data_IF_797367365312
#
_entry.id   IF_797367365312
#
_cell.length_a   1.000
_cell.length_b   1.000
_cell.length_c   1.000
_cell.angle_alpha   90.00
_cell.angle_beta   90.00
_cell.angle_gamma   90.00
#
_symmetry.space_group_name_H-M   'P 1'
#
loop_
_entity.id
_entity.type
_entity.pdbx_description
1 polymer ?
#
# COMPACT_ATOMS: atom_id res chain seq x y z
N UNK A 1 -0.85 14.67 3.18
CA UNK A 1 -0.78 15.49 1.64
C UNK A 1 -2.02 15.59 1.41
N UNK A 2 -3.00 14.86 1.39
CA UNK A 2 -4.61 14.79 0.96
C UNK A 2 -5.45 16.32 1.87
N UNK A 3 -5.78 16.34 3.33
CA UNK A 3 -6.14 16.88 4.05
C UNK A 3 -5.08 17.99 3.91
N UNK A 4 -4.10 18.49 4.04
CA UNK A 4 -3.43 19.74 3.51
C UNK A 4 -3.73 20.08 2.58
N UNK A 5 -4.03 19.76 1.03
CA UNK A 5 -4.43 20.45 -0.34
C UNK A 5 -6.01 20.46 -0.21
N UNK A 6 -6.78 20.19 0.93
CA UNK A 6 -7.99 20.68 0.76
C UNK A 6 -7.71 21.77 2.01
N UNK A 7 -7.15 21.78 2.69
CA UNK A 7 -6.90 23.28 3.98
C UNK A 7 -6.45 24.36 2.90
N UNK A 8 -5.45 23.85 1.87
CA UNK A 8 -4.75 24.97 0.84
C UNK A 8 -5.80 25.57 0.22
N UNK A 9 -7.06 25.25 -0.42
CA UNK A 9 -7.91 25.80 -1.25
C UNK A 9 -8.69 24.53 -2.51
N UNK A 10 -8.11 23.33 -2.06
CA UNK A 10 -9.18 22.16 -2.61
C UNK A 10 -8.86 22.22 -4.08
N UNK A 11 -7.79 22.70 -5.05
CA UNK A 11 -8.15 23.26 -6.30
C UNK A 11 -8.42 21.98 -7.23
N UNK A 12 -8.36 20.68 -6.54
CA UNK A 12 -8.57 19.30 -7.24
C UNK A 12 -9.82 19.13 -7.40
N UNK A 13 -10.34 19.98 -6.27
CA UNK A 13 -11.70 19.64 -5.88
C UNK A 13 -12.59 18.42 -5.30
N UNK A 14 -11.73 17.81 -4.48
CA UNK A 14 -11.96 16.62 -3.48
C UNK A 14 -12.72 16.95 -3.17
N UNK A 15 -13.83 15.64 -2.87
CA UNK A 15 -14.99 15.74 -2.42
C UNK A 15 -14.85 15.01 -0.66
N UNK A 16 -14.79 15.51 0.41
CA UNK A 16 -14.69 15.60 1.70
C UNK A 16 -15.04 14.32 2.06
N UNK A 17 -16.36 13.67 1.76
CA UNK A 17 -16.88 13.05 1.87
C UNK A 17 -17.02 11.20 1.02
N UNK A 18 -15.28 11.55 0.05
CA UNK A 18 -15.53 10.78 -1.10
C UNK A 18 -14.33 10.79 -1.25
N UNK A 19 -13.55 11.13 -0.08
CA UNK A 19 -12.12 10.39 0.12
C UNK A 19 -11.93 8.82 0.27
N UNK A 20 -11.16 8.14 -0.50
CA UNK A 20 -11.62 6.57 -0.46
C UNK A 20 -10.37 6.20 0.52
N UNK A 21 -9.27 6.75 0.69
CA UNK A 21 -7.89 6.49 0.86
C UNK A 21 -8.30 7.07 2.44
N UNK A 22 -7.81 6.16 3.44
CA UNK A 22 -7.49 5.79 5.00
C UNK A 22 -6.77 5.77 5.22
N UNK A 23 -6.16 6.57 6.58
CA UNK A 23 -5.21 6.13 7.35
C UNK A 23 -4.78 4.67 8.14
N UNK A 24 -3.04 4.05 8.02
CA UNK A 24 -3.23 3.13 8.90
C UNK A 24 -2.21 3.20 10.02
N UNK A 25 -2.06 2.19 10.72
CA UNK A 25 -0.94 1.94 11.96
C UNK A 25 -1.32 0.35 12.19
N UNK A 26 0.19 0.10 12.03
CA UNK A 26 0.57 -1.30 12.25
C UNK A 26 0.30 -1.89 14.04
N UNK A 27 -0.67 -2.09 14.37
CA UNK A 27 -1.40 -2.16 16.03
C UNK A 27 -2.73 -2.30 15.80
N UNK A 28 -3.06 -3.43 16.76
CA UNK A 28 -4.83 -3.97 16.74
C UNK A 28 -5.14 -2.86 17.49
N UNK A 29 -5.67 -1.53 17.12
CA UNK A 29 -6.57 -0.34 17.31
C UNK A 29 -7.74 -0.61 17.05
N UNK A 30 -8.65 -0.73 17.85
CA UNK A 30 -10.09 -1.51 17.47
C UNK A 30 -10.90 0.51 17.16
N UNK A 31 -10.04 1.35 18.01
CA UNK A 31 -10.92 2.30 18.39
C UNK A 31 -10.97 3.79 17.26
N UNK A 32 -9.68 2.93 16.52
CA UNK A 32 -9.19 3.91 15.37
C UNK A 32 -10.16 3.16 13.67
N UNK A 33 -10.86 2.53 13.47
CA UNK A 33 -11.95 2.02 12.77
C UNK A 33 -12.59 3.63 11.99
N UNK A 34 -13.05 4.20 12.95
CA UNK A 34 -14.31 5.09 12.64
C UNK A 34 -13.88 6.42 13.52
N UNK A 35 -13.37 7.60 12.91
CA UNK A 35 -12.83 8.67 13.13
C UNK A 35 -13.44 10.06 12.86
N UNK A 36 -13.35 11.27 13.36
CA UNK A 36 -13.91 12.37 13.09
C UNK A 36 -12.92 12.86 13.04
N UNK A 37 -11.47 13.68 12.11
CA UNK A 37 -10.75 14.08 11.82
C UNK A 37 -10.75 15.74 11.58
N UNK A 38 -9.46 16.55 11.37
CA UNK A 38 -9.70 17.96 11.51
C UNK A 38 -10.78 19.06 12.23
N UNK A 39 -11.03 18.44 13.77
CA UNK A 39 -11.93 18.91 14.23
C UNK A 39 -10.89 20.18 14.94
N UNK A 40 -11.23 21.31 15.85
CA UNK A 40 -10.71 22.71 16.80
C UNK A 40 -10.88 23.50 15.34
N UNK A 41 -11.66 24.15 15.13
CA UNK A 41 -11.93 25.61 14.09
C UNK A 41 -11.17 25.27 12.91
N UNK A 42 -11.21 27.09 12.62
CA UNK A 42 -10.37 27.11 11.13
C UNK A 42 -9.13 27.11 11.16
N UNK A 43 -8.31 26.89 11.98
CA UNK A 43 -6.57 26.85 11.96
C UNK A 43 -6.16 25.22 11.59
N UNK A 44 -7.35 23.97 11.87
CA UNK A 44 -7.22 22.53 11.56
C UNK A 44 -8.21 21.96 10.74
N UNK A 45 -8.68 22.96 9.96
CA UNK A 45 -9.22 22.39 8.43
C UNK A 45 -10.68 22.09 8.75
N UNK A 46 -10.86 21.27 7.58
CA UNK A 46 -12.02 20.81 7.05
C UNK A 46 -12.40 19.75 7.58
N UNK A 47 -13.50 19.26 9.32
CA UNK A 47 -13.71 17.82 9.56
C UNK A 47 -14.78 16.87 8.38
N UNK A 48 -14.28 16.10 8.68
CA UNK A 48 -15.22 14.94 8.08
C UNK A 48 -14.71 13.55 8.56
N UNK A 49 -15.28 11.86 7.89
CA UNK A 49 -15.03 10.77 8.96
C UNK A 49 -14.25 10.08 7.84
N UNK A 50 -13.17 9.72 8.77
CA UNK A 50 -12.17 8.90 8.51
C UNK A 50 -12.17 7.65 9.25
N UNK A 51 -10.55 6.71 8.62
CA UNK A 51 -10.26 6.08 9.71
C UNK A 51 -8.72 5.15 9.84
N UNK A 52 -9.00 4.23 10.53
CA UNK A 52 -7.92 3.31 10.42
C UNK A 52 -7.77 1.81 9.63
N UNK A 53 -6.69 2.00 9.52
CA UNK A 53 -6.78 0.21 9.07
C UNK A 53 -5.41 -0.43 9.22
N UNK A 54 -4.89 -1.83 9.51
CA UNK A 54 -3.73 -2.27 9.99
C UNK A 54 -2.58 -1.80 8.99
N UNK A 55 -1.49 -1.62 8.76
CA UNK A 55 -0.35 -1.12 7.62
C UNK A 55 -0.41 -2.16 6.76
N UNK A 56 -0.58 -3.37 7.04
CA UNK A 56 -0.99 -4.67 5.86
C UNK A 56 -1.90 -4.76 4.90
N UNK A 57 -2.98 -3.56 5.12
CA UNK A 57 -4.10 -3.84 4.68
C UNK A 57 -4.23 -2.42 3.13
N UNK A 58 -2.96 -1.91 3.40
CA UNK A 58 -2.56 -0.53 2.52
C UNK A 58 -2.66 -0.91 1.21
N UNK A 59 -3.32 -0.54 0.35
CA UNK A 59 -2.44 -0.43 -0.88
C UNK A 59 -1.26 -0.21 -1.39
N UNK A 60 -0.29 0.39 -0.86
CA UNK A 60 1.06 0.91 -0.70
C UNK A 60 1.54 -0.72 -0.39
N UNK A 61 0.89 -1.50 0.34
CA UNK A 61 1.86 -2.81 0.57
C UNK A 61 1.35 -3.75 -0.66
N UNK A 62 0.19 -3.58 -1.12
CA UNK A 62 0.02 -4.53 -2.53
C UNK A 62 1.14 -3.79 -3.79
N UNK A 63 0.93 -2.71 -3.68
CA UNK A 63 1.88 -2.20 -4.80
C UNK A 63 3.36 -2.79 -4.15
N UNK A 64 3.98 -2.31 -3.35
CA UNK A 64 5.51 -2.76 -2.71
C UNK A 64 5.54 -4.21 -2.91
N UNK A 65 4.42 -4.86 -3.09
CA UNK A 65 4.67 -6.68 -3.40
C UNK A 65 4.43 -7.21 -4.65
N UNK A 66 3.74 -5.86 -5.79
CA UNK A 66 3.84 -6.09 -6.73
C UNK A 66 4.80 -5.03 -8.08
N UNK A 67 6.25 -4.26 -6.96
CA UNK A 67 6.25 -3.42 -8.07
C UNK A 67 7.48 -4.37 -8.46
N UNK A 68 8.08 -4.32 -9.78
CA UNK A 68 9.19 -5.16 -10.08
C UNK A 68 10.91 -4.41 -10.09
N UNK A 69 10.65 -2.48 -9.48
CA UNK A 69 11.78 -1.70 -9.44
C UNK A 69 11.43 -0.35 -8.76
N UNK A 70 12.26 0.08 -8.48
CA UNK A 70 11.63 1.69 -8.19
C UNK A 70 10.46 2.66 -8.70
N UNK A 71 10.88 2.70 -10.63
CA UNK A 71 9.99 3.45 -11.24
C UNK A 71 8.83 2.96 -11.65
N UNK A 72 8.80 1.30 -11.21
CA UNK A 72 7.84 0.36 -11.51
C UNK A 72 6.43 0.61 -9.76
N UNK A 73 7.40 1.20 -9.07
CA UNK A 73 7.00 1.48 -7.21
C UNK A 73 6.34 2.97 -7.93
N UNK A 74 6.81 4.01 -8.06
CA UNK A 74 6.58 5.15 -8.23
C UNK A 74 5.47 5.56 -9.26
N UNK A 75 5.15 4.55 -10.03
CA UNK A 75 4.58 4.74 -11.36
C UNK A 75 2.91 4.12 -10.50
N UNK A 76 3.01 2.83 -10.03
CA UNK A 76 2.13 2.34 -9.14
C UNK A 76 1.36 3.18 -8.09
N UNK A 77 2.07 3.80 -7.51
CA UNK A 77 1.63 4.52 -6.12
C UNK A 77 1.42 6.03 -7.18
N UNK A 78 1.74 6.58 -7.81
CA UNK A 78 0.93 7.08 -8.48
C UNK A 78 -0.20 6.98 -9.29
N UNK A 79 -0.66 5.83 -9.16
CA UNK A 79 -1.77 5.34 -10.31
C UNK A 79 -2.99 5.17 -9.47
N UNK A 80 -2.65 5.40 -7.74
CA UNK A 80 -3.55 4.89 -6.74
C UNK A 80 -4.78 5.76 -6.67
N UNK A 81 -5.87 5.52 -6.84
CA UNK A 81 -7.14 6.53 -6.78
C UNK A 81 -7.17 6.94 -5.29
N UNK A 82 -7.02 8.31 -4.88
CA UNK A 82 -7.49 8.81 -3.46
C UNK A 82 -8.96 9.27 -2.83
N UNK A 83 -9.68 9.66 -3.63
CA UNK A 83 -10.96 10.02 -3.26
C UNK A 83 -11.64 10.48 -5.25
N UNK A 84 -12.66 11.32 -5.11
CA UNK A 84 -13.33 11.75 -5.78
C UNK A 84 -13.60 12.97 -6.06
N UNK A 85 -13.93 13.81 -7.34
CA UNK A 85 -14.44 14.84 -6.99
C UNK A 85 -15.99 14.76 -7.04
N UNK A 86 -16.73 16.19 -6.99
CA UNK A 86 -18.41 16.20 -6.29
C UNK A 86 -18.56 15.25 -8.07
N UNK A 87 -18.71 15.76 -9.13
CA UNK A 87 -19.11 15.09 -10.28
C UNK A 87 -18.33 13.93 -10.50
N UNK A 88 -17.72 13.07 -10.15
CA UNK A 88 -17.33 11.85 -9.70
C UNK A 88 -16.12 11.39 -10.23
N UNK A 89 -15.53 12.33 -10.50
CA UNK A 89 -14.18 12.30 -11.12
C UNK A 89 -12.86 11.84 -10.27
N UNK A 90 -12.66 10.78 -10.67
CA UNK A 90 -11.13 10.27 -9.67
C UNK A 90 -10.68 10.87 -9.48
N UNK A 91 -9.67 11.02 -8.67
CA UNK A 91 -8.00 11.98 -8.12
C UNK A 91 -7.12 10.79 -7.56
N UNK A 92 -5.97 11.14 -8.19
CA UNK A 92 -5.25 10.29 -8.02
C UNK A 92 -3.94 11.01 -7.26
N UNK A 93 -2.85 9.73 -6.71
CA UNK A 93 -2.03 10.27 -5.63
C UNK A 93 -1.05 11.22 -6.41
N UNK A 94 -0.80 11.07 -7.66
CA UNK A 94 -0.22 11.71 -8.42
C UNK A 94 -0.38 13.43 -8.65
N UNK A 95 -1.26 13.69 -8.40
CA UNK A 95 -1.71 15.24 -8.75
C UNK A 95 -1.94 15.74 -7.30
N UNK A 96 -1.94 14.99 -6.48
CA UNK A 96 -1.15 15.84 -5.11
C UNK A 96 0.93 15.96 -5.21
N UNK A 97 1.10 15.77 -6.20
CA UNK A 97 2.51 14.87 -6.33
C UNK A 97 3.66 13.61 -5.11
N UNK A 98 2.42 13.43 -4.55
CA UNK A 98 3.01 12.25 -3.69
C UNK A 98 3.47 11.08 -3.89
N UNK A 99 3.57 10.82 -5.06
CA UNK A 99 4.02 9.34 -5.47
C UNK A 99 5.74 9.64 -5.62
N UNK A 100 6.73 10.70 -6.11
CA UNK A 100 8.04 10.67 -5.74
C UNK A 100 8.59 10.89 -4.33
N UNK A 101 7.76 11.43 -3.52
CA UNK A 101 8.01 11.16 -2.09
C UNK A 101 7.83 10.07 -1.33
N UNK A 102 6.60 9.19 -1.83
CA UNK A 102 6.36 7.93 -1.25
C UNK A 102 7.56 7.15 -1.57
N UNK A 103 7.46 7.03 -2.77
CA UNK A 103 8.80 6.40 -3.42
C UNK A 103 10.36 6.86 -2.75
N UNK A 104 10.70 7.73 -2.30
CA UNK A 104 11.71 7.77 -1.74
C UNK A 104 11.63 7.13 -0.27
N UNK A 105 10.31 7.12 0.70
CA UNK A 105 10.53 6.79 1.95
C UNK A 105 10.54 5.09 2.10
N UNK A 106 10.31 4.62 1.00
CA UNK A 106 10.42 3.09 0.71
C UNK A 106 11.75 2.74 -0.44
N UNK A 107 12.29 3.61 -0.19
CA UNK A 107 13.25 3.36 -1.42
C UNK A 107 14.22 1.66 -0.76
N UNK A 108 14.87 1.99 0.51
CA UNK A 108 15.79 1.14 1.20
C UNK A 108 14.82 -0.05 2.02
N UNK A 109 13.51 0.36 1.61
CA UNK A 109 12.40 -0.63 2.13
C UNK A 109 12.36 -1.75 1.08
N UNK A 110 12.35 -1.17 -0.03
CA UNK A 110 12.16 -1.99 -1.65
C UNK A 110 13.09 -3.39 -1.60
N UNK A 111 14.43 -3.16 -0.99
CA UNK A 111 15.71 -4.67 -1.26
C UNK A 111 15.17 -5.38 0.09
N UNK A 112 15.00 -6.77 -0.63
CA UNK A 112 14.86 -7.60 0.00
C UNK A 112 15.54 -8.31 1.62
N UNK A 113 15.17 -8.53 2.50
CA UNK A 113 15.66 -9.27 3.50
C UNK A 113 16.25 -10.33 3.18
N UNK A 114 17.51 -10.62 3.62
CA UNK A 114 18.25 -12.17 3.49
C UNK A 114 18.44 -12.43 5.30
N UNK A 115 17.57 -13.92 5.50
CA UNK A 115 18.17 -14.07 7.05
C UNK A 115 18.17 -15.56 6.19
N UNK A 116 18.19 -16.44 7.48
CA UNK A 116 19.07 -17.99 7.46
C UNK A 116 17.76 -18.90 8.14
N UNK A 117 17.07 -19.97 7.56
CA UNK A 117 16.99 -21.01 8.87
C UNK A 117 18.02 -21.44 9.42
N UNK A 118 17.37 -22.07 10.61
CA UNK A 118 17.87 -23.16 11.48
C UNK A 118 19.34 -23.55 11.19
N UNK A 119 19.28 -24.28 9.78
CA UNK A 119 20.37 -25.25 8.89
C UNK A 119 21.07 -24.13 8.23
N UNK A 120 20.92 -23.22 8.33
CA UNK A 120 21.80 -21.98 7.48
C UNK A 120 21.24 -22.09 5.88
N UNK A 121 19.96 -22.71 5.77
CA UNK A 121 19.84 -21.91 4.57
C UNK A 121 19.15 -20.82 4.31
N UNK A 122 19.12 -19.94 2.67
CA UNK A 122 19.37 -18.42 2.79
C UNK A 122 17.55 -18.34 2.65
N UNK A 123 17.06 -17.32 3.33
CA UNK A 123 15.62 -17.37 2.77
C UNK A 123 15.63 -15.50 3.05
N UNK A 124 14.52 -15.18 1.85
CA UNK A 124 14.29 -13.52 1.94
C UNK A 124 13.08 -13.39 2.71
N UNK A 125 12.49 -12.85 3.59
CA UNK A 125 12.05 -11.93 4.10
C UNK A 125 11.07 -10.89 3.61
N UNK A 126 10.30 -10.57 2.66
CA UNK A 126 9.74 -9.39 2.30
C UNK A 126 8.48 -9.12 1.43
N UNK A 127 7.77 -8.23 1.80
CA UNK A 127 6.47 -8.37 1.78
C UNK A 127 5.30 -8.82 2.93
N UNK A 128 4.48 -8.20 2.75
CA UNK A 128 3.56 -9.31 3.45
C UNK A 128 1.44 -8.43 3.44
N UNK A 129 1.16 -8.59 2.22
CA UNK A 129 -0.10 -7.86 1.82
C UNK A 129 -1.31 -8.94 2.14
N UNK A 130 -2.73 -8.36 2.64
CA UNK A 130 -3.66 -9.46 3.17
C UNK A 130 -4.00 -10.43 1.83
N UNK A 131 -4.09 -11.29 2.21
CA UNK A 131 -4.85 -12.47 0.88
C UNK A 131 -6.21 -12.41 0.76
N UNK A 132 -7.11 -11.74 1.20
CA UNK A 132 -8.60 -11.43 0.74
C UNK A 132 -8.75 -10.22 0.19
N UNK A 133 -7.97 -8.93 0.82
CA UNK A 133 -8.36 -7.78 -0.23
C UNK A 133 -7.01 -7.44 -0.85
N UNK A 134 -6.11 -8.15 -1.00
CA UNK A 134 -4.87 -8.27 -2.20
C UNK A 134 -4.63 -9.64 -2.24
N UNK A 135 -3.40 -9.98 -2.75
CA UNK A 135 -2.83 -11.53 -3.46
C UNK A 135 -1.92 -12.03 -2.11
N UNK A 136 -1.73 -11.92 -1.19
CA UNK A 136 -1.50 -12.38 0.17
C UNK A 136 -0.15 -13.37 -0.13
N UNK A 137 0.66 -12.62 -1.18
CA UNK A 137 2.43 -13.27 -1.13
C UNK A 137 3.19 -11.85 -1.10
N UNK A 138 4.50 -12.97 -1.03
CA UNK A 138 5.36 -12.19 -0.50
C UNK A 138 6.05 -11.13 -1.77
N UNK A 139 6.90 -10.44 -1.55
CA UNK A 139 7.37 -9.43 -3.17
C UNK A 139 7.70 -10.20 -4.42
N UNK A 140 6.98 -9.16 -4.91
CA UNK A 140 8.20 -10.14 -7.00
C UNK A 140 9.41 -10.10 -6.81
N UNK A 141 9.89 -9.07 -6.25
CA UNK A 141 11.03 -8.91 -6.47
C UNK A 141 11.90 -9.52 -5.57
N UNK A 142 12.10 -9.92 -4.30
CA UNK A 142 12.19 -11.05 -3.76
C UNK A 142 12.10 -12.19 -4.12
N UNK A 143 10.88 -12.69 -4.80
CA UNK A 143 10.70 -13.94 -5.49
C UNK A 143 11.51 -14.01 -6.39
N UNK A 144 11.64 -12.99 -7.72
CA UNK A 144 12.41 -13.06 -8.88
C UNK A 144 14.06 -12.99 -8.33
N UNK A 145 14.55 -12.52 -7.24
CA UNK A 145 15.88 -12.13 -7.19
C UNK A 145 16.57 -13.97 -6.44
N UNK A 146 15.58 -14.45 -6.14
CA UNK A 146 15.95 -15.81 -5.32
C UNK A 146 15.75 -16.95 -6.82
N UNK A 147 14.83 -16.52 -7.32
CA UNK A 147 14.94 -17.65 -9.04
C UNK A 147 16.30 -17.13 -10.15
N UNK A 148 17.03 -16.33 -9.64
CA UNK A 148 18.44 -15.68 -10.25
C UNK A 148 19.78 -16.27 -9.45
N UNK A 149 19.49 -17.23 -8.09
CA UNK A 149 20.47 -17.22 -7.34
C UNK A 149 20.11 -18.63 -6.87
N UNK A 150 19.20 -19.28 -6.93
CA UNK A 150 18.74 -20.67 -6.72
C UNK A 150 18.74 -21.57 -7.94
N UNK A 151 18.65 -23.25 -7.47
CA UNK A 151 18.29 -23.66 -8.56
C UNK A 151 16.71 -24.37 -8.79
N UNK A 152 16.32 -24.06 -7.40
CA UNK A 152 15.18 -23.92 -6.76
C UNK A 152 14.65 -22.68 -5.52
N UNK A 153 13.32 -22.71 -5.65
CA UNK A 153 12.53 -21.37 -4.91
C UNK A 153 11.09 -22.06 -4.53
N UNK A 154 11.46 -22.23 -3.23
CA UNK A 154 10.31 -22.16 -2.42
C UNK A 154 9.45 -21.27 -2.06
N UNK A 155 8.29 -20.68 -2.08
CA UNK A 155 7.46 -19.38 -1.50
C UNK A 155 5.82 -20.14 -1.05
N UNK A 156 5.10 -18.61 -0.96
CA UNK A 156 4.05 -19.61 -0.05
C UNK A 156 3.19 -18.38 -0.57
N UNK A 157 1.46 -19.29 -0.57
CA UNK A 157 0.66 -17.46 -0.37
C UNK A 157 -0.54 -17.76 0.57
N UNK A 158 -1.02 -16.68 0.99
CA UNK A 158 -2.08 -16.75 2.57
C UNK A 158 -3.32 -17.34 1.98
N UNK A 159 -3.67 -17.89 3.06
CA UNK A 159 -5.19 -18.84 3.11
C UNK A 159 -5.07 -20.30 2.44
N UNK A 160 -6.23 -20.70 1.81
CA UNK A 160 -6.41 -21.86 1.19
C UNK A 160 -5.82 -21.74 -0.38
N UNK A 161 -6.02 -23.05 -1.31
CA UNK A 161 -5.82 -22.66 -2.51
C UNK A 161 -6.70 -21.87 -3.46
N UNK A 162 -8.17 -21.89 -3.18
CA UNK A 162 -9.40 -21.29 -3.09
C UNK A 162 -8.82 -19.46 -3.45
N UNK A 163 -8.12 -19.20 -2.69
CA UNK A 163 -7.28 -18.02 -2.58
C UNK A 163 -6.47 -17.38 -2.72
N UNK A 164 -5.11 -18.10 -2.17
CA UNK A 164 -4.10 -17.30 -1.74
C UNK A 164 -2.92 -18.30 -3.51
N UNK A 165 -3.26 -19.48 -3.89
CA UNK A 165 -2.95 -20.06 -4.80
C UNK A 165 -3.44 -19.18 -6.16
N UNK A 166 -4.86 -19.40 -6.00
CA UNK A 166 -5.34 -18.92 -7.29
C UNK A 166 -4.54 -17.06 -7.72
N UNK A 167 -4.83 -15.73 -6.32
CA UNK A 167 -3.85 -15.50 -6.73
C UNK A 167 -2.70 -14.81 -7.16
N UNK A 168 -1.74 -16.41 -6.82
CA UNK A 168 -0.76 -16.09 -7.21
C UNK A 168 -0.40 -16.65 -8.28
N UNK A 169 -0.91 -17.61 -9.12
CA UNK A 169 -1.36 -17.75 -10.67
C UNK A 169 -2.03 -16.68 -11.19
N UNK A 170 -2.84 -15.86 -10.85
CA UNK A 170 -3.91 -15.17 -11.49
C UNK A 170 -3.49 -13.54 -11.54
N UNK A 171 -2.51 -13.29 -10.62
CA UNK A 171 -2.19 -11.65 -10.33
C UNK A 171 -0.51 -11.72 -10.78
N UNK A 172 0.29 -12.59 -9.51
CA UNK A 172 1.54 -12.78 -9.34
C UNK A 172 2.24 -12.58 -10.32
N UNK A 173 2.03 -14.16 -11.29
CA UNK A 173 2.80 -14.84 -12.30
C UNK A 173 2.78 -14.13 -13.74
#
# INVERSE_FOLDING_TARGET
>A
MIDNHVYWGNSLGLDTRRIAWRRVLDMNDRALREIVNSLGGVSNGFPRSDGFDITVASEVMAIFCLALDLKDLERRLGNMIIGYTRDKTPVRARELKADGAMTVLLKDALMPNLVQTLENNPVFIHGGPFANIAHGCNSVLATKTALKLSDYVVTEAGFGADLGAEKFFDIKC
#
